data_IF_012104999675
#
_entry.id   IF_012104999675
#
_cell.length_a   1.000
_cell.length_b   1.000
_cell.length_c   1.000
_cell.angle_alpha   90.00
_cell.angle_beta   90.00
_cell.angle_gamma   90.00
#
_symmetry.space_group_name_H-M   'P 1'
#
loop_
_entity.id
_entity.type
_entity.pdbx_description
1 polymer ?
#
# COMPACT_ATOMS: atom_id res chain seq x y z
N UNK A 1 -14.41 -13.47 -4.13
CA UNK A 1 -13.83 -14.00 -3.30
C UNK A 1 -13.37 -12.59 -2.18
N UNK A 2 -14.07 -13.11 -0.78
CA UNK A 2 -14.23 -12.27 0.13
C UNK A 2 -12.17 -11.91 0.53
N UNK A 3 -12.29 -10.87 1.19
CA UNK A 3 -10.99 -10.15 1.67
C UNK A 3 -11.72 -10.42 3.47
N UNK A 4 -10.72 -10.64 4.09
CA UNK A 4 -11.44 -10.25 5.64
C UNK A 4 -10.82 -8.58 6.00
N UNK A 5 -10.06 -8.24 5.23
CA UNK A 5 -9.67 -6.88 5.46
C UNK A 5 -11.07 -6.00 5.16
N UNK A 6 -11.32 -4.87 6.01
CA UNK A 6 -12.28 -3.55 5.54
C UNK A 6 -11.94 -2.47 5.17
N UNK A 7 -11.13 -2.16 5.26
CA UNK A 7 -10.34 -0.93 5.24
C UNK A 7 -9.71 -0.58 3.71
N UNK A 8 -10.05 0.04 2.42
CA UNK A 8 -9.83 -0.49 1.01
C UNK A 8 -9.99 0.66 0.83
N UNK A 9 -8.66 1.75 0.44
CA UNK A 9 -8.57 3.18 -0.17
C UNK A 9 -8.25 3.01 -1.37
N UNK A 10 -8.57 4.16 -2.81
CA UNK A 10 -8.12 4.18 -3.72
C UNK A 10 -6.55 5.23 -3.31
N UNK A 11 -6.24 5.29 -3.88
CA UNK A 11 -4.98 6.02 -4.22
C UNK A 11 -3.95 5.65 -5.64
N UNK A 12 -2.64 6.40 -5.47
CA UNK A 12 -1.98 6.36 -6.58
C UNK A 12 -0.93 6.54 -6.07
N UNK A 13 0.37 5.37 -6.81
CA UNK A 13 1.90 5.43 -6.29
C UNK A 13 2.45 6.54 -6.41
N UNK A 14 2.87 6.79 -5.03
CA UNK A 14 3.66 7.91 -5.10
C UNK A 14 5.01 7.89 -5.07
N UNK A 15 5.38 6.68 -4.85
CA UNK A 15 6.67 6.23 -4.90
C UNK A 15 6.91 4.64 -4.49
N UNK A 16 8.00 4.44 -5.33
CA UNK A 16 8.39 2.57 -5.07
C UNK A 16 10.05 2.62 -4.52
N UNK A 17 10.44 2.00 -3.88
CA UNK A 17 11.55 1.87 -3.63
C UNK A 17 12.23 0.50 -3.95
N UNK A 18 12.06 -0.67 -4.39
CA UNK A 18 12.69 -1.88 -4.64
C UNK A 18 13.77 -2.52 -4.29
N UNK A 19 14.00 -3.23 -2.95
CA UNK A 19 15.21 -3.78 -2.60
C UNK A 19 15.34 -5.35 -3.07
N UNK A 20 16.77 -6.06 -2.60
CA UNK A 20 16.90 -7.36 -2.68
C UNK A 20 15.72 -8.48 -2.67
N UNK A 21 14.99 -8.32 -1.67
CA UNK A 21 14.05 -8.92 -0.74
C UNK A 21 12.61 -8.24 -0.55
N UNK A 22 12.40 -7.06 -0.42
CA UNK A 22 11.40 -6.26 0.18
C UNK A 22 11.51 -5.05 -0.58
N UNK A 23 9.84 -4.76 -1.06
CA UNK A 23 9.57 -3.18 -1.59
C UNK A 23 8.63 -2.29 -0.70
N UNK A 24 9.58 -1.04 -0.64
CA UNK A 24 8.87 0.01 0.09
C UNK A 24 7.72 0.80 -1.01
N UNK A 25 6.55 0.81 -0.56
CA UNK A 25 6.07 1.62 -1.73
C UNK A 25 4.56 2.32 -0.49
N UNK A 26 5.20 3.86 -1.55
CA UNK A 26 4.22 5.06 -0.97
C UNK A 26 3.00 5.03 -2.06
N UNK A 27 1.96 5.08 -1.21
CA UNK A 27 0.39 5.35 -1.85
C UNK A 27 -0.15 7.13 -1.32
N UNK A 28 -0.31 7.81 -2.53
CA UNK A 28 -1.02 9.09 -2.03
C UNK A 28 -2.82 8.68 -2.03
N UNK A 29 -3.44 9.39 -0.79
CA UNK A 29 -4.82 8.68 -0.74
C UNK A 29 -4.92 9.87 -0.30
N UNK A 30 -5.95 11.00 -1.46
CA UNK A 30 -6.45 12.28 -1.17
C UNK A 30 -5.08 12.89 -0.83
N UNK A 31 -4.86 14.00 0.41
CA UNK A 31 -3.93 14.53 0.79
C UNK A 31 -2.72 13.49 1.57
N UNK A 32 -3.05 12.40 1.66
CA UNK A 32 -2.22 11.60 3.12
C UNK A 32 -1.54 10.43 2.11
N UNK A 33 -0.23 10.39 2.73
CA UNK A 33 0.87 9.46 2.21
C UNK A 33 0.53 7.88 3.00
N UNK A 34 0.31 6.86 2.51
CA UNK A 34 0.37 5.57 3.13
C UNK A 34 1.50 4.50 2.59
N UNK A 35 2.02 4.45 3.85
CA UNK A 35 3.38 3.58 3.53
C UNK A 35 3.05 1.65 3.82
N UNK A 36 3.60 1.27 2.86
CA UNK A 36 3.72 -0.26 2.71
C UNK A 36 5.47 -0.80 2.38
N UNK A 37 5.07 -1.97 3.38
CA UNK A 37 6.35 -3.09 2.69
C UNK A 37 5.85 -4.10 2.03
N UNK A 38 6.27 -4.63 1.10
CA UNK A 38 5.92 -5.87 1.00
C UNK A 38 6.53 -6.48 0.18
N UNK A 39 6.53 -7.74 -0.23
CA UNK A 39 7.83 -8.46 -0.87
C UNK A 39 8.28 -7.95 -2.63
N UNK A 40 9.59 -7.96 -2.96
CA UNK A 40 9.72 -7.71 -3.99
C UNK A 40 9.33 -8.29 -5.25
N UNK A 41 9.32 -9.81 -4.67
CA UNK A 41 8.33 -10.83 -5.86
C UNK A 41 6.76 -10.23 -5.94
N UNK A 42 6.41 -9.99 -5.03
CA UNK A 42 5.13 -9.35 -4.71
C UNK A 42 4.87 -7.65 -5.72
N UNK A 43 5.79 -7.09 -5.61
CA UNK A 43 5.67 -5.99 -6.43
C UNK A 43 6.25 -5.93 -7.87
N UNK A 44 6.96 -6.94 -7.81
CA UNK A 44 7.41 -7.60 -9.27
C UNK A 44 5.82 -8.05 -9.78
N UNK A 45 5.31 -9.04 -9.35
CA UNK A 45 3.74 -9.63 -9.95
C UNK A 45 2.89 -8.52 -10.41
N UNK A 46 3.05 -7.56 -9.32
CA UNK A 46 1.54 -6.82 -9.60
C UNK A 46 2.28 -5.51 -10.76
N UNK A 47 3.42 -5.70 -11.24
CA UNK A 47 3.83 -4.76 -11.89
C UNK A 47 4.00 -3.37 -11.82
N UNK A 48 3.91 -3.05 -10.25
CA UNK A 48 3.44 -1.68 -9.33
C UNK A 48 4.67 -0.89 -10.02
N UNK A 49 4.15 0.16 -10.19
CA UNK A 49 5.35 1.72 -11.05
C UNK A 49 4.61 2.82 -10.07
N UNK A 50 5.58 4.28 -10.40
CA UNK A 50 4.92 5.05 -9.57
C UNK A 50 4.06 6.28 -10.56
N UNK A 51 3.07 6.66 -9.97
CA UNK A 51 1.93 6.77 -11.00
C UNK A 51 0.42 5.70 -10.91
N UNK A 52 1.15 4.60 -10.81
CA UNK A 52 -0.23 3.36 -10.67
C UNK A 52 -1.63 3.70 -9.78
N UNK A 53 -2.64 3.54 -10.40
CA UNK A 53 -3.89 3.47 -9.52
C UNK A 53 -4.09 2.25 -8.80
N UNK A 54 -3.92 2.65 -7.29
CA UNK A 54 -3.84 1.35 -6.42
C UNK A 54 -5.00 1.57 -5.06
N UNK A 55 -5.00 0.34 -4.86
CA UNK A 55 -5.91 0.38 -3.77
C UNK A 55 -5.42 -0.33 -2.60
N UNK A 56 -5.52 0.62 -1.63
CA UNK A 56 -4.85 0.15 -0.30
C UNK A 56 -5.31 -0.56 0.77
N UNK A 57 -4.72 -1.73 1.10
CA UNK A 57 -6.46 -2.84 1.29
C UNK A 57 -5.21 -2.85 3.14
N UNK A 58 -6.03 -2.15 4.33
CA UNK A 58 -5.77 -2.72 5.70
C UNK A 58 -6.86 -3.57 6.50
N UNK A 59 -6.12 -4.23 7.14
CA UNK A 59 -7.09 -5.11 8.19
C UNK A 59 -7.08 -4.57 9.35
N UNK A 60 -8.81 -4.24 9.89
CA UNK A 60 -9.13 -3.88 10.99
C UNK A 60 -8.35 -3.78 12.24
N UNK A 61 -7.20 -5.04 12.41
CA UNK A 61 -6.67 -5.18 13.25
C UNK A 61 -5.50 -4.63 13.50
N UNK A 62 -4.94 -4.57 12.04
CA UNK A 62 -4.20 -3.59 11.69
C UNK A 62 -3.67 -2.14 12.11
N UNK A 63 -5.06 -1.41 12.36
CA UNK A 63 -4.88 -0.18 12.76
C UNK A 63 -5.03 0.58 13.75
N UNK A 64 -4.14 1.39 14.21
CA UNK A 64 -3.75 1.92 15.20
C UNK A 64 -4.43 3.29 15.59
N UNK A 65 -5.13 3.42 16.74
CA UNK A 65 -5.81 5.19 16.57
C UNK A 65 -4.90 5.82 18.14
N UNK A 66 -4.50 6.75 17.70
CA UNK A 66 -4.25 7.92 18.23
C UNK A 66 -5.10 9.29 18.84
N UNK A 67 -5.05 9.48 19.67
CA UNK A 67 -6.22 10.69 20.59
C UNK A 67 -5.16 11.83 20.01
N UNK A 68 -5.33 13.23 19.66
CA UNK A 68 -4.54 14.50 20.09
C UNK A 68 -4.81 15.27 21.53
#
# INVERSE_FOLDING_TARGET
>A
MGLSARNQLRGTIHDIQIGDIMAHVVVKVGDNLIESVITRNSAEELHLKKGDSVKVVIKSTEVMIQKD
#
